data_IF_964081148800
#
_entry.id   IF_964081148800
#
_cell.length_a   1.000
_cell.length_b   1.000
_cell.length_c   1.000
_cell.angle_alpha   90.00
_cell.angle_beta   90.00
_cell.angle_gamma   90.00
#
_symmetry.space_group_name_H-M   'P 1'
#
loop_
_entity.id
_entity.type
_entity.pdbx_description
1 polymer ?
2 non-polymer ?
3 non-polymer ?
4 non-polymer ?
5 non-polymer ?
6 water ?
#
# COMPACT_ATOMS: atom_id res chain seq x y z
N UNK A 2 -8.77 -8.01 -21.02
CA UNK A 2 -7.72 -7.11 -20.44
C UNK A 2 -6.51 -7.97 -20.07
N UNK A 3 -5.62 -7.42 -19.22
CA UNK A 3 -4.68 -8.18 -18.36
C UNK A 3 -5.49 -9.06 -17.42
N UNK A 4 -5.05 -10.29 -17.22
CA UNK A 4 -5.55 -11.22 -16.17
C UNK A 4 -4.50 -11.17 -15.06
N UNK A 5 -4.94 -11.29 -13.81
CA UNK A 5 -4.07 -11.21 -12.63
C UNK A 5 -4.67 -12.04 -11.50
N UNK A 6 -3.82 -12.28 -10.52
CA UNK A 6 -3.76 -13.44 -9.61
C UNK A 6 -3.58 -12.97 -8.16
N UNK A 7 -3.15 -11.72 -7.98
CA UNK A 7 -2.64 -11.19 -6.70
C UNK A 7 -3.63 -11.37 -5.56
N UNK A 8 -4.92 -11.11 -5.80
CA UNK A 8 -5.98 -11.11 -4.76
C UNK A 8 -6.04 -12.53 -4.18
N UNK A 9 -6.12 -13.52 -5.08
CA UNK A 9 -6.11 -14.96 -4.74
C UNK A 9 -4.82 -15.32 -3.99
N UNK A 10 -3.67 -14.80 -4.45
CA UNK A 10 -2.34 -15.21 -3.95
C UNK A 10 -2.19 -14.87 -2.46
N UNK A 11 -2.74 -13.75 -2.02
CA UNK A 11 -2.68 -13.31 -0.59
C UNK A 11 -3.83 -13.96 0.21
N UNK A 12 -4.68 -14.74 -0.44
CA UNK A 12 -5.82 -15.48 0.19
C UNK A 12 -6.89 -14.52 0.71
N UNK A 13 -7.13 -13.41 0.02
CA UNK A 13 -8.24 -12.48 0.33
C UNK A 13 -9.60 -13.11 0.04
N UNK A 14 -9.78 -13.95 -1.00
CA UNK A 14 -11.10 -14.52 -1.31
C UNK A 14 -11.72 -15.27 -0.12
N UNK A 15 -10.90 -15.95 0.68
CA UNK A 15 -11.37 -16.62 1.92
C UNK A 15 -12.14 -15.62 2.79
N UNK A 16 -11.63 -14.39 2.94
CA UNK A 16 -12.22 -13.39 3.87
C UNK A 16 -13.48 -12.81 3.22
N UNK A 17 -13.42 -12.51 1.93
CA UNK A 17 -14.62 -12.04 1.18
C UNK A 17 -15.78 -13.03 1.38
N UNK A 18 -15.54 -14.34 1.30
CA UNK A 18 -16.61 -15.37 1.32
C UNK A 18 -17.23 -15.44 2.74
N UNK A 19 -16.56 -14.86 3.74
CA UNK A 19 -17.01 -14.80 5.15
C UNK A 19 -17.63 -13.43 5.49
N UNK A 20 -17.72 -12.51 4.51
CA UNK A 20 -18.34 -11.18 4.63
C UNK A 20 -17.37 -10.07 5.03
N UNK A 21 -16.07 -10.32 4.97
CA UNK A 21 -15.01 -9.33 5.32
C UNK A 21 -14.38 -8.80 4.03
N UNK A 22 -14.75 -7.57 3.66
CA UNK A 22 -14.40 -6.90 2.39
C UNK A 22 -13.92 -5.47 2.66
N UNK A 23 -13.66 -5.11 3.92
CA UNK A 23 -13.05 -3.82 4.25
C UNK A 23 -14.04 -2.73 4.57
N UNK A 24 -15.32 -3.04 4.80
CA UNK A 24 -16.39 -2.04 5.06
C UNK A 24 -16.01 -1.19 6.26
N UNK A 25 -16.25 0.12 6.15
CA UNK A 25 -16.08 1.13 7.23
C UNK A 25 -14.60 1.26 7.60
N UNK A 26 -13.69 0.86 6.71
CA UNK A 26 -12.24 1.08 6.90
C UNK A 26 -11.80 2.19 5.94
N UNK A 27 -11.08 3.16 6.49
CA UNK A 27 -10.65 4.39 5.78
C UNK A 27 -9.20 4.18 5.33
N UNK A 28 -9.02 4.19 4.01
CA UNK A 28 -7.70 3.94 3.36
C UNK A 28 -7.39 5.15 2.52
N UNK A 29 -6.29 5.82 2.88
CA UNK A 29 -5.77 7.02 2.21
C UNK A 29 -4.68 6.57 1.23
N UNK A 30 -4.89 6.87 -0.05
CA UNK A 30 -3.91 6.62 -1.13
C UNK A 30 -3.15 7.93 -1.35
N UNK A 31 -1.94 8.04 -0.81
CA UNK A 31 -1.09 9.24 -0.97
C UNK A 31 -0.27 9.04 -2.23
N UNK A 32 -0.72 9.64 -3.32
CA UNK A 32 -0.22 9.34 -4.69
C UNK A 32 -0.53 10.51 -5.61
N UNK A 33 -0.65 10.20 -6.92
CA UNK A 33 -0.85 11.17 -8.03
C UNK A 33 -2.35 11.47 -8.20
N UNK A 34 -3.16 11.15 -7.21
CA UNK A 34 -4.62 11.28 -7.32
C UNK A 34 -5.26 9.96 -7.72
N UNK A 35 -6.57 9.96 -7.86
CA UNK A 35 -7.37 8.77 -8.25
C UNK A 35 -8.42 9.25 -9.24
N UNK A 36 -8.48 8.61 -10.41
CA UNK A 36 -9.51 8.95 -11.41
C UNK A 36 -10.85 8.38 -10.93
N UNK A 37 -11.67 9.16 -10.21
CA UNK A 37 -12.93 8.61 -9.65
C UNK A 37 -13.92 8.36 -10.80
N UNK A 38 -13.64 8.88 -11.99
CA UNK A 38 -14.53 8.71 -13.16
C UNK A 38 -14.53 7.24 -13.58
N UNK A 39 -13.50 6.46 -13.23
CA UNK A 39 -13.45 5.02 -13.56
C UNK A 39 -14.67 4.31 -12.98
N UNK A 40 -15.47 3.58 -13.79
CA UNK A 40 -16.65 2.89 -13.25
C UNK A 40 -16.37 1.90 -12.12
N UNK A 41 -15.18 1.28 -12.06
CA UNK A 41 -14.82 0.30 -11.01
C UNK A 41 -14.33 1.03 -9.75
N UNK A 42 -14.06 2.33 -9.79
CA UNK A 42 -13.53 3.04 -8.61
C UNK A 42 -14.60 3.90 -7.91
N UNK A 43 -14.80 3.63 -6.64
CA UNK A 43 -15.70 4.38 -5.73
C UNK A 43 -14.81 5.02 -4.66
N UNK A 44 -14.68 6.34 -4.77
CA UNK A 44 -13.76 7.13 -3.93
C UNK A 44 -14.66 7.88 -2.94
N UNK A 45 -14.32 7.83 -1.66
CA UNK A 45 -15.15 8.37 -0.55
C UNK A 45 -14.84 9.85 -0.33
N UNK A 46 -13.64 10.31 -0.67
CA UNK A 46 -13.21 11.67 -0.34
C UNK A 46 -11.84 11.92 -0.90
N UNK A 47 -11.32 13.13 -0.68
CA UNK A 47 -10.05 13.55 -1.28
C UNK A 47 -9.60 14.94 -0.86
N UNK A 48 -8.32 15.19 -1.06
CA UNK A 48 -7.61 16.46 -0.85
C UNK A 48 -6.34 16.42 -1.71
N UNK A 49 -6.06 17.51 -2.40
CA UNK A 49 -4.79 17.73 -3.14
C UNK A 49 -3.93 18.71 -2.36
N UNK A 50 -2.66 18.36 -2.21
CA UNK A 50 -1.61 19.22 -1.62
C UNK A 50 -0.55 19.53 -2.67
N UNK A 51 -0.88 19.30 -3.93
CA UNK A 51 -0.06 19.69 -5.12
C UNK A 51 -0.63 21.01 -5.63
N UNK A 52 0.12 22.11 -5.45
CA UNK A 52 -0.44 23.44 -5.69
C UNK A 52 -0.78 23.70 -7.18
N UNK A 53 -0.09 23.07 -8.14
CA UNK A 53 -0.41 23.27 -9.58
C UNK A 53 -1.47 22.26 -10.05
N UNK A 54 -1.85 21.28 -9.23
CA UNK A 54 -2.88 20.26 -9.58
C UNK A 54 -3.93 20.18 -8.48
N UNK A 55 -5.02 20.92 -8.61
CA UNK A 55 -5.97 21.21 -7.50
C UNK A 55 -7.01 20.08 -7.32
N UNK A 56 -7.18 19.24 -8.34
CA UNK A 56 -8.23 18.20 -8.37
C UNK A 56 -7.61 16.84 -8.01
N UNK A 57 -7.89 16.31 -6.80
CA UNK A 57 -7.35 15.02 -6.36
C UNK A 57 -8.01 13.84 -7.09
N UNK A 58 -9.16 14.11 -7.71
CA UNK A 58 -10.01 13.10 -8.40
C UNK A 58 -9.70 13.09 -9.90
N UNK A 59 -8.62 13.75 -10.29
CA UNK A 59 -8.05 13.64 -11.65
C UNK A 59 -6.61 13.15 -11.50
N UNK A 60 -6.27 12.05 -12.17
CA UNK A 60 -4.92 11.45 -12.07
C UNK A 60 -4.25 11.58 -13.45
N UNK A 61 -3.32 12.52 -13.57
CA UNK A 61 -2.61 12.87 -14.83
C UNK A 61 -1.40 11.97 -14.95
N UNK A 62 -1.06 11.23 -13.89
CA UNK A 62 0.07 10.26 -13.91
C UNK A 62 -0.44 8.87 -14.33
N UNK A 63 -1.42 8.36 -13.58
CA UNK A 63 -2.14 7.05 -13.74
C UNK A 63 -1.71 6.07 -12.62
N UNK A 64 -0.65 6.37 -11.89
CA UNK A 64 -0.13 5.54 -10.77
C UNK A 64 -1.15 5.46 -9.63
N UNK A 65 -1.71 6.59 -9.21
CA UNK A 65 -2.69 6.62 -8.11
C UNK A 65 -3.93 5.79 -8.41
N UNK A 66 -4.38 5.82 -9.66
CA UNK A 66 -5.56 5.07 -10.15
C UNK A 66 -5.30 3.55 -10.13
N UNK A 67 -4.07 3.13 -10.41
CA UNK A 67 -3.65 1.70 -10.39
C UNK A 67 -3.63 1.23 -8.94
N UNK A 68 -3.10 2.05 -8.02
CA UNK A 68 -3.11 1.77 -6.56
C UNK A 68 -4.55 1.51 -6.14
N UNK A 69 -5.44 2.45 -6.43
CA UNK A 69 -6.87 2.38 -6.06
C UNK A 69 -7.50 1.05 -6.47
N UNK A 70 -7.32 0.66 -7.74
CA UNK A 70 -7.89 -0.60 -8.27
C UNK A 70 -7.43 -1.81 -7.47
N UNK A 71 -6.16 -1.85 -7.12
CA UNK A 71 -5.57 -2.99 -6.41
C UNK A 71 -6.09 -3.04 -4.97
N UNK A 72 -6.15 -1.89 -4.30
CA UNK A 72 -6.67 -1.82 -2.89
C UNK A 72 -8.12 -2.25 -2.88
N UNK A 73 -8.93 -1.75 -3.81
CA UNK A 73 -10.38 -2.08 -3.83
C UNK A 73 -10.58 -3.53 -4.28
N UNK A 74 -9.68 -4.07 -5.11
CA UNK A 74 -9.70 -5.50 -5.50
C UNK A 74 -9.52 -6.37 -4.25
N UNK A 75 -8.60 -5.97 -3.37
CA UNK A 75 -8.33 -6.72 -2.11
C UNK A 75 -9.46 -6.41 -1.11
N UNK A 76 -9.89 -5.15 -0.99
CA UNK A 76 -10.89 -4.68 0.00
C UNK A 76 -11.97 -3.90 -0.73
N UNK A 77 -12.83 -4.62 -1.48
CA UNK A 77 -13.89 -3.99 -2.27
C UNK A 77 -14.74 -2.93 -1.55
N UNK A 78 -15.01 -3.07 -0.24
CA UNK A 78 -15.97 -2.19 0.49
C UNK A 78 -15.22 -1.08 1.25
N UNK A 79 -13.92 -0.94 1.05
CA UNK A 79 -13.13 0.06 1.79
C UNK A 79 -13.55 1.46 1.35
N UNK A 80 -13.51 2.41 2.27
CA UNK A 80 -13.67 3.85 1.93
C UNK A 80 -12.29 4.34 1.49
N UNK A 81 -12.14 4.60 0.20
CA UNK A 81 -10.84 5.01 -0.38
C UNK A 81 -10.78 6.53 -0.46
N UNK A 82 -9.66 7.13 -0.08
CA UNK A 82 -9.47 8.59 -0.14
C UNK A 82 -8.26 8.89 -1.03
N UNK A 83 -8.49 9.82 -1.97
CA UNK A 83 -7.53 10.31 -2.97
C UNK A 83 -6.79 11.49 -2.35
N UNK A 84 -5.60 11.22 -1.83
CA UNK A 84 -4.73 12.27 -1.27
C UNK A 84 -3.63 12.55 -2.28
N UNK A 85 -3.77 13.61 -3.08
CA UNK A 85 -2.86 13.93 -4.20
C UNK A 85 -1.66 14.66 -3.59
N UNK A 86 -0.51 14.00 -3.57
CA UNK A 86 0.75 14.58 -3.05
C UNK A 86 1.81 14.48 -4.15
N UNK A 87 1.49 13.84 -5.29
CA UNK A 87 2.39 13.67 -6.47
C UNK A 87 1.78 14.35 -7.69
N UNK A 88 2.58 15.01 -8.52
CA UNK A 88 2.10 15.60 -9.79
C UNK A 88 2.00 14.59 -10.93
N UNK A 89 1.60 15.10 -12.10
CA UNK A 89 1.50 14.37 -13.39
C UNK A 89 2.76 13.54 -13.64
N UNK A 90 3.94 14.12 -13.38
CA UNK A 90 5.23 13.45 -13.71
C UNK A 90 5.56 12.40 -12.64
N UNK A 91 4.77 12.26 -11.56
CA UNK A 91 4.92 11.19 -10.56
C UNK A 91 5.85 11.58 -9.42
N UNK A 92 6.34 12.82 -9.43
CA UNK A 92 7.27 13.38 -8.44
C UNK A 92 6.51 14.40 -7.59
N UNK A 93 6.92 14.57 -6.35
CA UNK A 93 6.35 15.59 -5.44
C UNK A 93 7.41 16.07 -4.50
N UNK A 94 7.13 17.12 -3.74
CA UNK A 94 8.00 17.58 -2.63
C UNK A 94 7.61 16.83 -1.36
N UNK A 95 8.57 16.66 -0.45
CA UNK A 95 8.33 15.97 0.84
C UNK A 95 7.28 16.74 1.63
N UNK A 96 7.22 18.07 1.55
CA UNK A 96 6.22 18.89 2.30
C UNK A 96 4.80 18.57 1.85
N UNK A 97 4.59 18.25 0.57
CA UNK A 97 3.26 17.87 0.03
C UNK A 97 2.85 16.54 0.67
N UNK A 98 3.77 15.57 0.70
CA UNK A 98 3.53 14.23 1.31
C UNK A 98 3.20 14.41 2.80
N UNK A 99 4.00 15.21 3.51
CA UNK A 99 3.79 15.48 4.94
C UNK A 99 2.41 16.08 5.12
N UNK A 100 1.98 16.96 4.22
CA UNK A 100 0.64 17.58 4.33
C UNK A 100 -0.45 16.51 4.17
N UNK A 101 -0.23 15.55 3.28
CA UNK A 101 -1.17 14.43 3.06
C UNK A 101 -1.22 13.50 4.26
N UNK A 102 -0.07 13.23 4.87
CA UNK A 102 -0.04 12.44 6.13
C UNK A 102 -0.85 13.20 7.19
N UNK A 103 -0.62 14.49 7.34
CA UNK A 103 -1.29 15.32 8.37
C UNK A 103 -2.80 15.23 8.13
N UNK A 104 -3.20 15.36 6.87
CA UNK A 104 -4.61 15.22 6.46
C UNK A 104 -5.17 13.85 6.89
N UNK A 105 -4.44 12.75 6.64
CA UNK A 105 -4.88 11.37 6.95
C UNK A 105 -5.12 11.22 8.47
N UNK A 106 -4.19 11.69 9.28
CA UNK A 106 -4.29 11.70 10.77
C UNK A 106 -5.55 12.47 11.16
N UNK A 107 -5.64 13.74 10.77
CA UNK A 107 -6.75 14.66 11.10
C UNK A 107 -8.10 14.05 10.72
N UNK A 108 -8.17 13.29 9.63
CA UNK A 108 -9.45 12.75 9.09
C UNK A 108 -9.63 11.28 9.47
N UNK A 109 -8.87 10.76 10.44
CA UNK A 109 -9.12 9.43 11.04
C UNK A 109 -9.00 8.31 10.01
N UNK A 110 -8.01 8.40 9.12
CA UNK A 110 -7.71 7.27 8.21
C UNK A 110 -7.26 6.08 9.05
N UNK A 111 -7.65 4.85 8.70
CA UNK A 111 -7.19 3.61 9.38
C UNK A 111 -5.87 3.15 8.78
N UNK A 112 -5.71 3.37 7.48
CA UNK A 112 -4.57 2.88 6.69
C UNK A 112 -4.10 4.02 5.80
N UNK A 113 -2.78 4.18 5.73
CA UNK A 113 -2.14 4.99 4.67
C UNK A 113 -1.36 4.06 3.76
N UNK A 114 -1.58 4.20 2.46
CA UNK A 114 -0.69 3.61 1.42
C UNK A 114 0.20 4.73 0.83
N UNK A 115 1.50 4.61 1.01
CA UNK A 115 2.47 5.49 0.29
C UNK A 115 3.20 4.64 -0.75
N UNK A 116 2.71 4.66 -1.99
CA UNK A 116 3.32 3.96 -3.15
C UNK A 116 4.29 4.93 -3.84
N UNK A 117 5.37 5.28 -3.13
CA UNK A 117 6.31 6.34 -3.54
C UNK A 117 7.64 6.11 -2.83
N UNK A 118 8.50 7.12 -2.79
CA UNK A 118 9.66 7.18 -1.89
C UNK A 118 10.93 7.56 -2.63
N UNK A 119 11.95 8.03 -1.92
CA UNK A 119 13.26 8.32 -2.51
C UNK A 119 14.37 7.65 -1.71
N UNK A 120 15.64 7.76 -2.15
CA UNK A 120 16.78 7.15 -1.47
C UNK A 120 17.11 7.90 -0.18
N UNK A 121 16.65 9.14 -0.04
CA UNK A 121 16.82 9.93 1.21
C UNK A 121 15.44 10.37 1.68
N UNK A 122 15.31 10.57 3.00
CA UNK A 122 14.11 11.13 3.63
C UNK A 122 14.48 12.44 4.29
N UNK A 123 13.81 12.77 5.37
CA UNK A 123 14.04 14.00 6.15
C UNK A 123 13.50 13.73 7.54
N UNK A 124 14.04 14.41 8.53
CA UNK A 124 13.51 14.39 9.90
C UNK A 124 12.01 14.66 9.83
N UNK A 125 11.57 15.65 9.04
CA UNK A 125 10.16 16.10 9.01
C UNK A 125 9.29 14.96 8.44
N UNK A 126 9.78 14.23 7.46
CA UNK A 126 9.06 13.06 6.87
C UNK A 126 8.97 11.97 7.94
N UNK A 127 10.07 11.67 8.65
CA UNK A 127 10.06 10.65 9.72
C UNK A 127 9.10 11.09 10.83
N UNK A 128 9.12 12.37 11.21
CA UNK A 128 8.21 12.88 12.27
C UNK A 128 6.76 12.60 11.86
N UNK A 129 6.43 12.83 10.60
CA UNK A 129 5.06 12.68 10.04
C UNK A 129 4.59 11.22 10.13
N UNK A 130 5.32 10.27 9.56
CA UNK A 130 4.89 8.85 9.57
C UNK A 130 4.90 8.32 11.01
N UNK A 131 5.89 8.70 11.84
CA UNK A 131 5.95 8.32 13.28
C UNK A 131 4.68 8.82 13.97
N UNK A 132 4.30 10.06 13.69
CA UNK A 132 3.10 10.66 14.31
C UNK A 132 1.86 9.91 13.88
N UNK A 133 1.76 9.51 12.61
CA UNK A 133 0.59 8.80 12.08
C UNK A 133 0.44 7.45 12.81
N UNK A 134 1.54 6.72 12.95
CA UNK A 134 1.57 5.41 13.66
C UNK A 134 1.28 5.62 15.16
N UNK A 135 1.86 6.64 15.81
CA UNK A 135 1.47 7.01 17.19
C UNK A 135 -0.04 7.24 17.27
N UNK A 136 -0.69 7.80 16.24
CA UNK A 136 -2.15 8.09 16.24
C UNK A 136 -2.97 6.84 16.02
N UNK A 137 -2.33 5.74 15.62
CA UNK A 137 -3.02 4.46 15.45
C UNK A 137 -3.29 4.14 13.98
N UNK A 138 -2.62 4.82 13.03
CA UNK A 138 -2.76 4.53 11.58
C UNK A 138 -1.83 3.38 11.19
N UNK A 139 -2.30 2.46 10.35
CA UNK A 139 -1.40 1.48 9.70
C UNK A 139 -0.75 2.19 8.52
N UNK A 140 0.58 2.28 8.50
CA UNK A 140 1.31 2.94 7.38
C UNK A 140 2.10 1.87 6.63
N UNK A 141 1.85 1.84 5.32
CA UNK A 141 2.42 0.85 4.36
C UNK A 141 3.16 1.60 3.23
N UNK A 142 4.32 1.10 2.84
CA UNK A 142 5.08 1.69 1.73
C UNK A 142 5.77 0.60 0.90
N UNK A 143 5.88 0.86 -0.40
CA UNK A 143 6.76 0.12 -1.33
C UNK A 143 8.19 0.15 -0.79
N UNK A 144 8.84 -1.00 -0.75
CA UNK A 144 10.23 -1.18 -0.28
C UNK A 144 11.17 -0.45 -1.24
N UNK A 145 10.76 -0.33 -2.51
CA UNK A 145 11.56 0.31 -3.57
C UNK A 145 11.90 -0.67 -4.67
N UNK A 146 12.30 -0.14 -5.80
CA UNK A 146 12.64 -0.95 -6.99
C UNK A 146 14.10 -0.72 -7.34
N UNK A 147 15.01 -0.77 -6.35
CA UNK A 147 16.45 -0.43 -6.50
C UNK A 147 17.35 -1.68 -6.59
N UNK A 148 16.74 -2.85 -6.79
CA UNK A 148 17.43 -4.15 -6.79
C UNK A 148 18.36 -4.30 -5.59
N UNK A 149 19.57 -4.80 -5.84
CA UNK A 149 20.59 -5.13 -4.80
C UNK A 149 21.80 -4.21 -4.94
N UNK A 150 22.51 -4.02 -3.84
CA UNK A 150 23.77 -3.26 -3.79
C UNK A 150 24.69 -4.01 -2.81
N UNK A 151 25.03 -5.25 -3.18
CA UNK A 151 25.85 -6.19 -2.40
C UNK A 151 25.29 -6.36 -0.99
N UNK A 152 26.01 -5.86 0.00
CA UNK A 152 25.68 -5.91 1.45
C UNK A 152 24.72 -4.78 1.84
N UNK A 153 24.58 -3.73 1.02
CA UNK A 153 23.85 -2.51 1.43
C UNK A 153 22.34 -2.74 1.31
N UNK A 154 21.58 -2.17 2.25
CA UNK A 154 20.12 -1.99 2.10
C UNK A 154 19.87 -1.07 0.91
N UNK A 155 18.85 -1.39 0.11
CA UNK A 155 18.39 -0.57 -1.02
C UNK A 155 16.94 -0.16 -0.77
N UNK A 156 16.41 -0.38 0.44
CA UNK A 156 15.02 -0.01 0.79
C UNK A 156 14.92 1.53 0.77
N UNK A 157 13.89 2.09 0.12
CA UNK A 157 13.59 3.53 0.05
C UNK A 157 12.93 4.01 1.34
N UNK A 158 12.91 5.33 1.49
CA UNK A 158 12.07 6.07 2.45
C UNK A 158 10.78 6.40 1.75
N UNK A 159 9.61 6.42 2.44
CA UNK A 159 9.51 6.21 3.88
C UNK A 159 9.53 4.77 4.43
N UNK A 160 9.57 3.78 3.54
CA UNK A 160 9.53 2.35 3.93
C UNK A 160 10.67 2.04 4.92
N UNK A 161 11.83 2.67 4.73
CA UNK A 161 13.05 2.40 5.54
C UNK A 161 12.85 2.83 7.00
N UNK A 162 11.87 3.68 7.30
CA UNK A 162 11.57 4.06 8.70
C UNK A 162 10.90 2.91 9.44
N UNK A 163 11.43 2.57 10.63
CA UNK A 163 10.89 1.48 11.45
C UNK A 163 9.37 1.50 11.62
N UNK A 164 8.75 2.68 11.69
CA UNK A 164 7.29 2.82 11.88
C UNK A 164 6.51 2.33 10.65
N UNK A 165 7.15 2.30 9.50
CA UNK A 165 6.42 2.02 8.23
C UNK A 165 6.63 0.55 7.90
N UNK A 166 5.58 -0.12 7.49
CA UNK A 166 5.67 -1.51 6.95
C UNK A 166 6.28 -1.39 5.55
N UNK A 167 7.37 -2.11 5.30
CA UNK A 167 8.10 -2.07 4.02
C UNK A 167 7.79 -3.35 3.25
N UNK A 168 7.32 -3.18 2.03
CA UNK A 168 6.77 -4.29 1.22
C UNK A 168 7.61 -4.47 -0.04
N UNK A 169 8.15 -5.66 -0.24
CA UNK A 169 8.83 -6.08 -1.48
C UNK A 169 7.89 -6.86 -2.38
N UNK A 170 8.34 -7.17 -3.59
CA UNK A 170 7.50 -7.78 -4.63
C UNK A 170 7.95 -9.22 -4.89
N UNK A 171 6.97 -10.13 -4.96
CA UNK A 171 7.13 -11.48 -5.54
C UNK A 171 6.27 -11.62 -6.79
N UNK A 172 6.58 -12.62 -7.61
CA UNK A 172 5.75 -13.01 -8.79
C UNK A 172 4.73 -14.07 -8.35
N UNK A 173 3.96 -14.60 -9.29
CA UNK A 173 2.83 -15.54 -9.01
C UNK A 173 3.38 -16.85 -8.43
N UNK A 174 4.69 -17.07 -8.53
CA UNK A 174 5.40 -18.29 -8.04
C UNK A 174 6.12 -18.00 -6.73
N UNK A 175 5.93 -16.81 -6.16
CA UNK A 175 6.48 -16.40 -4.84
C UNK A 175 7.99 -16.23 -4.93
N UNK A 176 8.52 -16.03 -6.13
CA UNK A 176 9.95 -15.70 -6.35
C UNK A 176 10.10 -14.16 -6.28
N UNK A 177 11.08 -13.66 -5.52
CA UNK A 177 11.42 -12.23 -5.48
C UNK A 177 11.59 -11.73 -6.91
N UNK A 178 10.96 -10.60 -7.21
CA UNK A 178 11.21 -9.86 -8.45
C UNK A 178 12.60 -9.24 -8.36
N UNK A 179 13.42 -9.37 -9.41
CA UNK A 179 14.79 -8.85 -9.42
C UNK A 179 14.95 -7.35 -9.11
N UNK A 180 13.88 -6.55 -9.25
CA UNK A 180 13.89 -5.09 -9.00
C UNK A 180 13.66 -4.80 -7.50
N UNK A 181 13.08 -5.76 -6.77
CA UNK A 181 12.54 -5.53 -5.40
C UNK A 181 13.71 -5.20 -4.48
N UNK A 182 13.62 -4.07 -3.79
CA UNK A 182 14.67 -3.58 -2.88
C UNK A 182 14.84 -4.58 -1.74
N UNK A 183 16.01 -4.56 -1.12
CA UNK A 183 16.45 -5.56 -0.11
C UNK A 183 17.03 -4.81 1.08
N UNK A 184 17.09 -5.47 2.23
CA UNK A 184 17.67 -4.91 3.45
C UNK A 184 16.93 -5.45 4.65
N UNK A 185 17.51 -5.26 5.86
CA UNK A 185 16.86 -5.72 7.09
C UNK A 185 15.54 -4.98 7.37
N UNK A 186 15.29 -3.87 6.69
CA UNK A 186 14.04 -3.06 6.84
C UNK A 186 12.86 -3.78 6.19
N UNK A 187 13.13 -4.66 5.24
CA UNK A 187 12.09 -5.43 4.55
C UNK A 187 11.24 -6.23 5.57
N UNK A 188 9.91 -6.09 5.52
CA UNK A 188 8.97 -6.72 6.47
C UNK A 188 8.24 -7.89 5.81
N UNK A 189 7.61 -7.67 4.67
CA UNK A 189 6.76 -8.70 4.03
C UNK A 189 6.84 -8.54 2.50
N UNK A 190 6.42 -9.57 1.78
CA UNK A 190 6.31 -9.54 0.30
C UNK A 190 4.83 -9.61 -0.06
N UNK A 191 4.50 -9.15 -1.27
CA UNK A 191 3.16 -9.32 -1.86
C UNK A 191 3.30 -9.30 -3.37
N UNK A 192 2.22 -9.68 -4.10
CA UNK A 192 2.26 -9.73 -5.55
C UNK A 192 2.55 -8.38 -6.21
N UNK A 193 3.64 -8.36 -6.98
CA UNK A 193 4.16 -7.12 -7.59
C UNK A 193 4.63 -7.26 -9.01
N UNK A 194 4.35 -8.38 -9.71
CA UNK A 194 4.76 -8.57 -11.13
C UNK A 194 3.52 -8.60 -12.03
N UNK A 195 3.46 -7.78 -13.07
CA UNK A 195 2.33 -7.78 -14.03
C UNK A 195 1.00 -7.74 -13.27
N UNK A 196 0.84 -6.76 -12.37
CA UNK A 196 -0.44 -6.58 -11.63
C UNK A 196 -1.39 -5.76 -12.52
N UNK A 197 -2.48 -6.40 -12.95
CA UNK A 197 -3.62 -5.80 -13.66
C UNK A 197 -4.46 -4.98 -12.69
N UNK A 198 -4.61 -3.69 -12.97
CA UNK A 198 -5.49 -2.79 -12.20
C UNK A 198 -6.02 -1.72 -13.13
N UNK A 199 -6.84 -0.86 -12.57
CA UNK A 199 -7.54 0.26 -13.23
C UNK A 199 -6.53 1.31 -13.67
N UNK A 200 -6.77 1.90 -14.83
CA UNK A 200 -6.03 3.07 -15.35
C UNK A 200 -7.05 4.14 -15.75
N UNK A 201 -6.64 5.44 -15.78
CA UNK A 201 -7.56 6.54 -16.11
C UNK A 201 -8.24 6.33 -17.47
N UNK A 202 -9.45 6.85 -17.59
CA UNK A 202 -10.26 6.72 -18.81
C UNK A 202 -10.80 5.31 -18.97
N UNK A 203 -11.22 4.69 -17.88
CA UNK A 203 -11.98 3.43 -17.91
C UNK A 203 -11.11 2.29 -18.37
N UNK A 204 -9.79 2.41 -18.34
CA UNK A 204 -8.90 1.35 -18.86
C UNK A 204 -8.40 0.44 -17.73
N UNK A 205 -7.63 -0.57 -18.13
CA UNK A 205 -6.89 -1.51 -17.26
C UNK A 205 -5.53 -1.76 -17.87
N UNK A 206 -4.56 -2.05 -17.00
CA UNK A 206 -3.19 -2.36 -17.45
C UNK A 206 -2.38 -2.99 -16.34
N UNK A 207 -1.41 -3.80 -16.73
CA UNK A 207 -0.48 -4.48 -15.83
C UNK A 207 0.64 -3.48 -15.46
N UNK A 208 1.08 -3.50 -14.21
CA UNK A 208 2.28 -2.76 -13.75
C UNK A 208 3.08 -3.71 -12.85
N UNK A 209 4.40 -3.67 -12.96
CA UNK A 209 5.31 -4.39 -12.05
C UNK A 209 5.95 -3.36 -11.12
N UNK A 210 6.14 -3.69 -9.86
CA UNK A 210 6.82 -2.82 -8.88
C UNK A 210 6.54 -3.24 -7.45
N UNK A 211 7.31 -2.69 -6.50
CA UNK A 211 6.94 -2.74 -5.08
C UNK A 211 5.69 -1.89 -4.80
N UNK A 212 5.28 -0.98 -5.68
CA UNK A 212 4.07 -0.14 -5.43
C UNK A 212 2.84 -1.06 -5.43
N UNK A 213 2.57 -1.85 -6.50
CA UNK A 213 1.48 -2.82 -6.50
C UNK A 213 1.52 -3.81 -5.34
N UNK A 214 2.72 -4.25 -4.95
CA UNK A 214 2.87 -5.14 -3.78
C UNK A 214 2.36 -4.38 -2.54
N UNK A 215 2.84 -3.17 -2.27
CA UNK A 215 2.36 -2.39 -1.10
C UNK A 215 0.82 -2.23 -1.14
N UNK A 216 0.21 -2.16 -2.32
CA UNK A 216 -1.25 -1.91 -2.49
C UNK A 216 -2.02 -3.12 -1.95
N UNK A 217 -1.49 -4.34 -2.16
CA UNK A 217 -2.08 -5.61 -1.65
C UNK A 217 -2.10 -5.58 -0.13
N UNK A 218 -1.02 -5.10 0.47
CA UNK A 218 -0.86 -5.07 1.96
C UNK A 218 -1.78 -4.02 2.56
N UNK A 219 -1.88 -2.85 1.94
CA UNK A 219 -2.84 -1.81 2.39
C UNK A 219 -4.27 -2.37 2.36
N UNK A 220 -4.63 -3.09 1.30
CA UNK A 220 -5.92 -3.80 1.20
C UNK A 220 -6.08 -4.82 2.29
N UNK A 221 -5.08 -5.67 2.49
CA UNK A 221 -5.09 -6.75 3.50
C UNK A 221 -5.37 -6.12 4.88
N UNK A 222 -4.76 -4.97 5.16
CA UNK A 222 -4.94 -4.26 6.44
C UNK A 222 -6.42 -3.92 6.60
N UNK A 223 -7.05 -3.47 5.53
CA UNK A 223 -8.46 -3.05 5.58
C UNK A 223 -9.33 -4.29 5.81
N UNK A 224 -9.05 -5.43 5.15
CA UNK A 224 -9.80 -6.67 5.39
C UNK A 224 -9.73 -7.02 6.87
N UNK A 225 -8.52 -7.08 7.42
CA UNK A 225 -8.26 -7.44 8.84
C UNK A 225 -9.10 -6.54 9.75
N UNK A 226 -9.07 -5.22 9.54
CA UNK A 226 -9.78 -4.25 10.43
C UNK A 226 -11.30 -4.38 10.25
N UNK A 227 -11.78 -4.84 9.09
CA UNK A 227 -13.22 -5.08 8.85
C UNK A 227 -13.68 -6.33 9.60
N UNK A 228 -12.75 -7.21 10.02
CA UNK A 228 -13.07 -8.35 10.92
C UNK A 228 -12.80 -7.97 12.38
N UNK A 229 -11.77 -7.15 12.63
CA UNK A 229 -11.24 -6.83 13.98
C UNK A 229 -11.16 -5.32 14.11
N UNK A 230 -12.31 -4.62 14.14
CA UNK A 230 -12.29 -3.16 14.11
C UNK A 230 -11.57 -2.58 15.35
N UNK A 231 -11.50 -3.37 16.41
CA UNK A 231 -10.91 -3.03 17.74
C UNK A 231 -9.37 -3.07 17.67
N UNK A 232 -8.79 -3.81 16.72
CA UNK A 232 -7.33 -4.08 16.69
C UNK A 232 -6.58 -2.76 16.50
N UNK A 233 -5.46 -2.58 17.19
CA UNK A 233 -4.52 -1.45 17.00
C UNK A 233 -3.73 -1.65 15.69
N UNK A 234 -3.13 -0.59 15.18
CA UNK A 234 -2.18 -0.72 14.05
C UNK A 234 -1.12 -1.75 14.44
N UNK A 235 -0.62 -1.71 15.68
CA UNK A 235 0.39 -2.66 16.21
C UNK A 235 -0.07 -4.11 16.00
N UNK A 236 -1.32 -4.41 16.31
CA UNK A 236 -1.91 -5.76 16.14
C UNK A 236 -2.08 -6.07 14.65
N UNK A 237 -2.52 -5.09 13.87
CA UNK A 237 -2.69 -5.31 12.41
C UNK A 237 -1.33 -5.70 11.82
N UNK A 238 -0.29 -4.93 12.11
CA UNK A 238 1.04 -5.14 11.51
C UNK A 238 1.62 -6.49 11.94
N UNK A 239 1.54 -6.80 13.24
CA UNK A 239 2.00 -8.06 13.87
C UNK A 239 1.24 -9.24 13.24
N UNK A 240 -0.06 -9.13 12.98
CA UNK A 240 -0.85 -10.21 12.34
C UNK A 240 -0.30 -10.52 10.93
N UNK A 241 0.07 -9.49 10.16
CA UNK A 241 0.53 -9.66 8.76
C UNK A 241 1.97 -10.21 8.76
N UNK A 242 2.80 -9.68 9.65
CA UNK A 242 4.23 -10.08 9.73
C UNK A 242 4.33 -11.50 10.30
N UNK A 243 3.50 -11.87 11.29
CA UNK A 243 3.75 -13.09 12.09
C UNK A 243 3.10 -14.32 11.46
N UNK A 244 2.23 -14.15 10.48
CA UNK A 244 1.50 -15.24 9.79
C UNK A 244 1.89 -15.28 8.33
N UNK A 245 2.86 -14.46 7.94
CA UNK A 245 3.46 -14.48 6.59
C UNK A 245 3.91 -15.91 6.25
N UNK A 246 3.70 -16.33 5.01
CA UNK A 246 4.27 -17.58 4.44
C UNK A 246 5.77 -17.41 4.22
N UNK A 247 6.59 -17.99 5.09
CA UNK A 247 8.06 -17.93 5.00
C UNK A 247 8.54 -18.32 3.60
N UNK A 248 9.39 -17.51 2.98
CA UNK A 248 10.01 -17.82 1.67
C UNK A 248 11.53 -17.87 1.91
N UNK A 249 12.34 -17.07 1.24
CA UNK A 249 13.80 -17.09 1.39
C UNK A 249 14.27 -16.28 2.56
N UNK A 250 15.57 -15.93 2.54
CA UNK A 250 16.26 -15.09 3.53
C UNK A 250 15.52 -13.76 3.70
N UNK A 251 15.47 -13.27 4.93
CA UNK A 251 14.70 -12.08 5.37
C UNK A 251 15.24 -10.82 4.68
N UNK A 252 16.55 -10.78 4.39
CA UNK A 252 17.21 -9.62 3.74
C UNK A 252 16.57 -9.38 2.37
N UNK A 253 16.12 -10.46 1.71
CA UNK A 253 15.50 -10.49 0.37
C UNK A 253 13.98 -10.58 0.45
N UNK A 254 13.42 -11.23 1.48
CA UNK A 254 11.99 -11.63 1.51
C UNK A 254 11.25 -11.15 2.76
N UNK A 255 11.92 -10.47 3.69
CA UNK A 255 11.45 -10.34 5.08
C UNK A 255 10.81 -11.63 5.57
N UNK A 256 9.62 -11.53 6.15
CA UNK A 256 8.91 -12.68 6.77
C UNK A 256 8.22 -13.51 5.69
N UNK A 257 8.23 -13.03 4.45
CA UNK A 257 7.67 -13.78 3.33
C UNK A 257 6.35 -13.16 2.85
N UNK A 258 5.55 -13.95 2.14
CA UNK A 258 4.32 -13.50 1.45
C UNK A 258 3.17 -13.35 2.47
N UNK A 259 2.50 -12.22 2.48
CA UNK A 259 1.38 -11.99 3.44
C UNK A 259 0.29 -13.03 3.13
N UNK A 260 -0.37 -13.48 4.19
CA UNK A 260 -1.52 -14.40 4.12
C UNK A 260 -2.62 -13.78 4.97
N UNK A 261 -3.54 -13.05 4.33
CA UNK A 261 -4.52 -12.22 5.09
C UNK A 261 -5.52 -13.16 5.80
N UNK A 262 -5.75 -14.33 5.22
CA UNK A 262 -6.62 -15.37 5.82
C UNK A 262 -6.02 -15.75 7.20
N UNK A 263 -4.75 -16.12 7.24
CA UNK A 263 -4.05 -16.47 8.49
C UNK A 263 -4.08 -15.25 9.42
N UNK A 264 -3.70 -14.10 8.90
CA UNK A 264 -3.55 -12.86 9.69
C UNK A 264 -4.87 -12.56 10.44
N UNK A 265 -6.01 -12.78 9.80
CA UNK A 265 -7.36 -12.45 10.32
C UNK A 265 -7.76 -13.37 11.48
N UNK A 266 -6.97 -14.41 11.77
CA UNK A 266 -7.16 -15.38 12.88
C UNK A 266 -6.00 -15.35 13.87
N UNK A 267 -5.04 -14.44 13.73
CA UNK A 267 -3.83 -14.37 14.59
C UNK A 267 -4.28 -14.09 16.02
N UNK A 268 -3.59 -14.64 17.02
CA UNK A 268 -3.97 -14.51 18.46
C UNK A 268 -2.84 -13.81 19.23
#
# INVERSE_FOLDING_TARGET
AKCVSYGVAQIKAPALHSQGYTGSNVKVAVLDSGIDSSHPDLNVAGGASFVPSETNPFQDNNSHGTHVAGTVLAVAPSASLYAVKVLGADGSGQYSWVINGIEWAIANNMDVINMSLGGPSGSAALKAAVDKAVASGVVVVAAAGNSGTSGSSSTVSYPAKYPSVIAVGAVDSSNQRAPFSSVGPELDVMAPGVSICSTLPGGKYGAHSGTCPASNHVAGAAALILSKHPNWTNTQVRSSLENTATKLGDSFYYGKGLINVEAAAQHHHHHH
#
